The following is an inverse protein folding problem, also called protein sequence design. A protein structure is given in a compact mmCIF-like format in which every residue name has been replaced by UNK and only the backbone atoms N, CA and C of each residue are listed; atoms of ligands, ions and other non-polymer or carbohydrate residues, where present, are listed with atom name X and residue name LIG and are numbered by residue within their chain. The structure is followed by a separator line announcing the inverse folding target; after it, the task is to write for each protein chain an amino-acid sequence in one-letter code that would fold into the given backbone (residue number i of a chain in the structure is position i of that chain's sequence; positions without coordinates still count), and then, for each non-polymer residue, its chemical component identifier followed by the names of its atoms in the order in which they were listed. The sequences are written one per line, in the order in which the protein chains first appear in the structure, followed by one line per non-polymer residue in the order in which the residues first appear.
data_IF_168193989121
#
_entry.id   IF_168193989121
#
_cell.length_a   1.000
_cell.length_b   1.000
_cell.length_c   1.000
_cell.angle_alpha   90.00
_cell.angle_beta   90.00
_cell.angle_gamma   90.00
#
_symmetry.space_group_name_H-M   'P 1'
#
loop_
_entity.id
_entity.type
_entity.pdbx_description
1 polymer ?
#
# COMPACT_ATOMS: atom_id res chain seq x y z
N UNK A 1 -29.91 7.25 17.14
CA UNK A 1 -28.55 7.78 17.09
C UNK A 1 -27.30 6.61 15.79
N UNK A 2 -27.65 7.11 15.00
CA UNK A 2 -26.95 6.03 13.28
C UNK A 2 -25.75 5.80 14.05
N UNK A 3 -24.96 4.64 14.80
CA UNK A 3 -23.99 4.22 15.38
C UNK A 3 -22.62 4.56 13.93
N UNK A 4 -21.56 5.20 14.53
CA UNK A 4 -20.86 5.42 13.33
C UNK A 4 -19.43 4.69 13.25
N UNK A 5 -19.45 4.01 12.16
CA UNK A 5 -18.30 2.65 11.80
C UNK A 5 -17.19 3.55 11.59
N UNK A 6 -15.96 3.51 12.44
CA UNK A 6 -14.66 3.71 13.29
C UNK A 6 -13.53 2.99 11.76
N UNK A 7 -12.65 3.81 10.82
CA UNK A 7 -12.13 3.85 10.14
C UNK A 7 -11.10 3.44 10.84
N UNK A 8 -10.18 2.78 10.45
CA UNK A 8 -8.78 2.83 10.62
C UNK A 8 -7.61 2.23 9.48
N UNK A 9 -6.71 3.01 9.44
CA UNK A 9 -5.49 2.91 8.75
C UNK A 9 -4.58 2.33 8.99
N UNK A 10 -3.91 1.08 8.42
CA UNK A 10 -2.67 0.62 8.63
C UNK A 10 -1.89 0.42 7.85
N UNK A 11 -0.75 -0.17 7.90
CA UNK A 11 0.31 -0.70 7.01
C UNK A 11 1.02 -1.93 7.78
N UNK A 12 0.75 -3.19 7.14
CA UNK A 12 1.07 -4.38 7.49
C UNK A 12 2.64 -4.65 6.08
N UNK A 13 2.84 -5.25 6.45
CA UNK A 13 4.16 -6.18 5.55
C UNK A 13 3.12 -7.48 5.37
N UNK A 14 3.41 -7.62 4.27
CA UNK A 14 2.89 -8.35 3.56
C UNK A 14 3.59 -10.50 4.07
N UNK A 15 2.43 -11.30 4.37
CA UNK A 15 2.99 -12.13 5.09
C UNK A 15 3.57 -12.12 6.68
N UNK A 16 3.41 -11.20 7.30
CA UNK A 16 4.43 -10.87 8.19
C UNK A 16 3.77 -10.34 9.56
N UNK A 17 1.91 -10.13 9.33
CA UNK A 17 0.96 -9.75 10.24
C UNK A 17 0.93 -10.83 11.20
N UNK A 18 1.26 -9.52 12.53
CA UNK A 18 1.48 -10.43 14.15
C UNK A 18 0.62 -9.43 15.18
N UNK A 19 0.22 -10.02 16.14
CA UNK A 19 -0.37 -9.08 17.11
C UNK A 19 0.46 -8.57 18.25
N UNK A 20 1.42 -7.94 17.44
CA UNK A 20 2.74 -7.19 17.59
C UNK A 20 2.51 -5.53 17.95
N UNK A 21 2.86 -4.16 18.32
CA UNK A 21 2.94 -2.91 17.81
C UNK A 21 3.57 -3.30 16.40
N UNK A 22 3.05 -2.49 15.75
CA UNK A 22 1.78 -1.71 15.34
C UNK A 22 -0.03 -2.30 15.19
N UNK A 23 -0.22 -3.68 15.20
CA UNK A 23 -0.71 -4.00 14.84
C UNK A 23 -2.20 -4.12 15.86
N UNK A 24 -1.47 -4.76 16.97
CA UNK A 24 -2.28 -5.17 18.31
C UNK A 24 -2.56 -4.18 19.04
N UNK A 25 -1.80 -3.25 18.91
CA UNK A 25 -2.33 -1.88 20.12
C UNK A 25 -3.83 -0.88 19.05
N UNK A 26 -3.69 -0.87 17.78
CA UNK A 26 -4.33 -0.17 17.19
C UNK A 26 -5.83 -0.90 17.13
N UNK A 27 -5.76 -2.16 16.95
CA UNK A 27 -6.92 -3.25 17.00
C UNK A 27 -7.76 -3.34 18.38
N UNK A 28 -6.60 -3.58 19.18
CA UNK A 28 -7.20 -3.94 20.34
C UNK A 28 -8.10 -2.39 20.96
N UNK A 29 -7.53 -1.70 20.92
CA UNK A 29 -7.99 -0.02 21.24
C UNK A 29 -9.45 -0.28 20.80
N UNK A 30 -10.19 -0.93 20.19
CA UNK A 30 -11.24 -0.47 19.39
C UNK A 30 -12.49 -1.93 19.33
N UNK A 31 -11.48 -3.05 20.37
CA UNK A 31 -12.36 -4.57 20.65
C UNK A 31 -12.13 -5.31 20.14
N UNK A 32 -11.29 -5.15 18.38
CA UNK A 32 -11.46 -5.94 17.31
C UNK A 32 -10.58 -7.03 17.36
N UNK A 33 -10.87 -8.04 17.05
CA UNK A 33 -9.85 -9.65 17.01
C UNK A 33 -8.60 -9.22 16.56
N UNK A 34 -7.92 -9.11 17.44
CA UNK A 34 -6.16 -8.52 15.97
C UNK A 34 -5.77 -10.24 15.14
N UNK A 35 -5.88 -11.39 16.31
CA UNK A 35 -4.99 -12.55 15.46
C UNK A 35 -6.14 -13.03 14.22
N UNK A 36 -7.72 -12.64 14.83
CA UNK A 36 -8.35 -13.50 13.34
C UNK A 36 -7.45 -12.19 12.08
N UNK A 37 -8.19 -10.83 12.29
CA UNK A 37 -7.43 -10.19 11.10
C UNK A 37 -5.70 -10.75 10.72
N UNK A 38 -5.11 -10.97 11.44
CA UNK A 38 -3.51 -11.61 11.40
C UNK A 38 -3.47 -12.43 10.29
N UNK A 39 -4.16 -13.68 10.65
CA UNK A 39 -4.34 -15.18 10.01
C UNK A 39 -5.45 -14.24 8.53
N UNK A 40 -6.37 -13.68 8.89
CA UNK A 40 -7.02 -13.34 7.46
C UNK A 40 -6.44 -12.49 6.54
N UNK A 41 -5.40 -11.43 6.63
CA UNK A 41 -4.58 -10.97 6.51
C UNK A 41 -3.40 -11.67 5.88
N UNK A 42 -3.17 -12.65 6.39
CA UNK A 42 -1.86 -13.33 5.82
C UNK A 42 -2.01 -14.23 4.80
N UNK A 43 -2.97 -14.73 4.88
CA UNK A 43 -3.81 -15.68 4.21
C UNK A 43 -4.14 -14.94 2.29
N UNK A 44 -5.00 -13.98 2.73
CA UNK A 44 -4.90 -12.85 1.78
C UNK A 44 -3.95 -12.36 1.20
N UNK A 45 -2.97 -12.17 2.03
CA UNK A 45 -1.43 -11.41 1.18
C UNK A 45 -0.54 -12.08 0.88
N UNK A 46 -0.62 -14.08 0.62
CA UNK A 46 0.69 -14.90 0.54
C UNK A 46 0.87 -15.00 -0.84
N UNK A 47 0.26 -13.89 -1.86
CA UNK A 47 0.60 -13.90 -3.41
C UNK A 47 1.44 -12.71 -3.49
N UNK A 48 1.40 -11.70 -2.76
CA UNK A 48 2.68 -11.05 -2.65
C UNK A 48 3.32 -11.42 -1.73
N UNK A 49 5.06 -10.87 -1.89
CA UNK A 49 6.76 -10.91 -1.63
C UNK A 49 6.26 -10.71 0.50
N UNK A 50 6.93 -11.88 0.86
CA UNK A 50 6.61 -11.86 2.45
C UNK A 50 7.19 -9.86 2.61
N UNK A 51 6.87 -9.29 3.66
CA UNK A 51 8.09 -7.59 3.57
C UNK A 51 7.23 -6.50 3.15
N UNK A 52 6.45 -6.69 1.94
CA UNK A 52 6.16 -5.37 1.42
C UNK A 52 5.33 -4.81 1.84
N UNK A 53 5.06 -3.66 2.08
CA UNK A 53 4.10 -2.50 3.36
C UNK A 53 3.00 -3.12 1.78
N UNK A 54 1.76 -3.05 2.96
CA UNK A 54 0.54 -3.56 2.32
C UNK A 54 -0.41 -2.48 3.15
N UNK A 55 -0.86 -1.29 2.57
CA UNK A 55 -2.24 -0.62 2.97
C UNK A 55 -3.13 -1.25 3.30
N UNK A 56 -3.81 -0.92 4.65
CA UNK A 56 -4.94 -1.73 4.91
C UNK A 56 -6.07 -0.62 5.26
N UNK A 57 -7.83 -0.88 4.92
CA UNK A 57 -8.01 0.09 5.39
C UNK A 57 -9.58 -0.72 6.27
N UNK A 58 -9.57 -0.78 7.34
CA UNK A 58 -10.26 -1.30 7.58
C UNK A 58 -11.64 -0.59 8.35
N UNK A 59 -12.67 -1.17 8.61
CA UNK A 59 -13.85 -0.86 8.97
C UNK A 59 -14.31 -1.55 10.09
N UNK A 60 -14.27 -0.86 11.42
CA UNK A 60 -14.69 -1.40 12.65
C UNK A 60 -16.22 -0.86 12.46
N UNK A 61 -17.56 -2.00 12.58
CA UNK A 61 -18.82 -1.45 13.13
C UNK A 61 -19.12 -1.63 14.29
N UNK A 62 -20.70 -1.42 14.69
CA UNK A 62 -20.60 -0.82 16.42
C UNK A 62 -21.10 -1.82 17.11
N UNK A 63 -21.62 -3.68 15.88
CA UNK A 63 -21.46 -4.78 16.69
C UNK A 63 -20.11 -5.68 16.94
N UNK A 64 -18.61 -4.77 16.75
CA UNK A 64 -17.69 -4.82 16.73
C UNK A 64 -17.40 -5.96 15.56
N UNK A 65 -17.87 -6.21 14.70
CA UNK A 65 -17.79 -6.94 13.54
C UNK A 65 -16.41 -6.22 12.88
N UNK A 66 -15.66 -6.21 12.18
CA UNK A 66 -14.41 -5.99 11.04
C UNK A 66 -14.81 -6.32 9.69
N UNK A 67 -14.33 -5.32 9.03
CA UNK A 67 -14.03 -6.00 7.62
C UNK A 67 -12.93 -4.80 6.99
N UNK A 68 -12.35 -5.74 6.48
CA UNK A 68 -11.11 -4.89 5.99
C UNK A 68 -10.73 -4.82 4.59
N UNK A 69 -10.27 -3.86 3.88
CA UNK A 69 -9.75 -4.28 1.98
C UNK A 69 -7.87 -3.88 2.23
N UNK A 70 -7.61 -4.53 1.59
CA UNK A 70 -6.31 -4.88 1.42
C UNK A 70 -6.26 -3.80 0.34
N UNK A 71 -5.10 -2.86 0.42
CA UNK A 71 -4.79 -1.98 -1.37
C UNK A 71 -3.37 -2.53 -1.97
N UNK A 72 -2.93 -2.07 -3.06
CA UNK A 72 -1.52 -2.26 -3.55
C UNK A 72 -0.68 -1.72 -2.75
N UNK A 73 0.17 -2.41 -3.10
CA UNK A 73 1.67 -1.44 -1.59
C UNK A 73 2.03 0.02 -2.49
N UNK A 74 2.08 1.06 -1.64
CA UNK A 74 2.09 2.25 -1.82
C UNK A 74 2.98 2.45 -3.01
N UNK A 75 2.78 2.89 -3.83
CA UNK A 75 3.66 3.71 -5.26
C UNK A 75 5.08 3.75 -5.18
N UNK A 76 5.05 4.71 -4.17
CA UNK A 76 6.85 5.49 -3.54
C UNK A 76 7.68 4.00 -2.95
N UNK A 77 6.60 3.13 -2.76
CA UNK A 77 7.75 2.19 -2.21
C UNK A 77 7.81 1.49 -3.13
N UNK A 78 7.21 0.81 -4.29
CA UNK A 78 7.40 0.46 -5.35
C UNK A 78 8.08 0.79 -6.50
N UNK A 79 7.96 2.10 -6.84
CA UNK A 79 9.02 2.92 -7.28
C UNK A 79 10.40 2.91 -6.67
N UNK A 80 10.66 3.31 -5.15
CA UNK A 80 12.03 2.88 -4.23
C UNK A 80 12.69 1.77 -4.65
N UNK A 81 11.78 0.79 -4.73
CA UNK A 81 12.35 -0.41 -5.01
C UNK A 81 12.81 -0.94 -6.08
N UNK A 82 11.98 -0.32 -7.38
CA UNK A 82 12.53 -0.42 -8.64
C UNK A 82 13.80 0.41 -9.17
N UNK A 83 14.03 1.44 -8.47
CA UNK A 83 15.14 2.03 -8.57
C UNK A 83 16.47 1.90 -7.57
N UNK A 84 15.93 0.47 -7.21
CA UNK A 84 17.08 0.41 -5.98
C UNK A 84 17.72 1.39 -5.18
N UNK A 85 16.47 2.23 -4.56
CA UNK A 85 16.89 3.21 -2.92
C UNK A 85 15.57 2.76 -1.97
N UNK A 86 16.59 3.11 -0.84
CA UNK A 86 15.51 2.96 0.34
C UNK A 86 15.32 3.90 0.87
N UNK A 87 15.77 5.44 0.44
CA UNK A 87 15.08 7.06 0.92
C UNK A 87 14.89 7.34 -0.12
N UNK A 88 13.86 8.15 -0.47
CA UNK A 88 13.42 9.39 -1.23
C UNK A 88 14.34 10.34 -1.70
N UNK A 89 14.06 11.39 -2.28
CA UNK A 89 14.89 12.32 -2.69
C UNK A 89 14.46 13.62 -1.41
N UNK A 90 15.76 13.95 -0.62
CA UNK A 90 15.45 15.20 0.64
C UNK A 90 14.63 16.75 -0.18
N UNK A 91 15.11 16.30 -1.55
CA UNK A 91 14.77 18.05 -2.46
C UNK A 91 14.22 17.32 -3.80
N UNK A 92 13.22 17.00 -4.22
CA UNK A 92 12.32 16.82 -5.20
C UNK A 92 12.35 17.54 -6.29
N UNK A 93 13.06 16.95 -7.28
CA UNK A 93 13.14 18.27 -8.78
C UNK A 93 14.95 18.90 -8.57
N UNK A 94 15.34 18.84 -7.77
CA UNK A 94 16.87 18.69 -7.41
C UNK A 94 17.65 17.97 -7.70
N UNK A 95 17.48 17.01 -6.47
CA UNK A 95 18.34 15.92 -6.42
C UNK A 95 17.52 14.71 -6.64
N UNK A 96 17.95 14.22 -7.67
CA UNK A 96 18.07 12.47 -8.42
C UNK A 96 18.74 11.91 -7.85
N UNK A 97 17.98 10.57 -7.06
CA UNK A 97 18.21 9.98 -5.97
C UNK A 97 18.29 8.58 -7.09
N UNK A 98 17.68 8.65 -7.95
CA UNK A 98 17.65 6.91 -9.18
C UNK A 98 17.16 7.30 -10.39
N UNK A 99 17.35 6.04 -11.63
CA UNK A 99 16.34 6.16 -12.70
C UNK A 99 16.00 5.26 -12.65
N UNK A 100 14.37 5.09 -13.29
CA UNK A 100 13.66 4.11 -13.77
C UNK A 100 13.25 3.90 -15.02
N UNK A 101 13.23 2.82 -15.88
CA UNK A 101 12.71 3.06 -17.48
C UNK A 101 11.30 2.87 -17.42
N UNK A 102 10.78 3.19 -18.40
CA UNK A 102 9.08 3.10 -18.60
C UNK A 102 8.46 1.51 -18.61
N UNK A 103 9.41 0.92 -18.70
CA UNK A 103 9.03 -0.88 -18.21
C UNK A 103 8.58 -1.32 -17.02
N UNK A 104 9.24 -0.66 -16.32
CA UNK A 104 9.05 -0.64 -14.76
C UNK A 104 7.87 -0.20 -14.37
N UNK A 105 7.53 1.11 -14.86
CA UNK A 105 6.42 2.31 -14.41
C UNK A 105 5.30 1.27 -15.43
N UNK A 106 5.16 0.44 -16.19
CA UNK A 106 4.12 -0.45 -16.80
C UNK A 106 4.04 -1.31 -16.15
N UNK A 107 4.91 -2.12 -15.40
CA UNK A 107 4.97 -3.10 -14.08
C UNK A 107 3.82 -2.60 -13.32
N UNK A 108 4.59 -1.40 -12.61
CA UNK A 108 4.00 -1.19 -11.33
C UNK A 108 2.15 -0.78 -11.50
N UNK A 109 2.25 0.17 -12.48
CA UNK A 109 0.71 0.65 -12.77
C UNK A 109 -0.57 -1.04 -12.88
N UNK A 110 0.56 -2.16 -14.07
CA UNK A 110 -0.46 -3.55 -13.74
C UNK A 110 -0.92 -3.94 -12.42
N UNK A 111 0.47 -3.78 -11.73
CA UNK A 111 0.05 -4.21 -9.90
C UNK A 111 -0.91 -3.56 -9.59
N UNK A 112 -0.87 -1.92 -10.00
CA UNK A 112 -2.05 -0.58 -9.34
C UNK A 112 -3.38 -0.67 -10.00
N UNK A 113 -3.29 -1.27 -11.37
CA UNK A 113 -4.54 -1.91 -11.71
C UNK A 113 -5.54 -2.83 -11.02
N UNK A 114 -5.00 -3.67 -10.58
CA UNK A 114 -5.74 -4.62 -9.65
C UNK A 114 -6.81 -4.24 -8.34
N UNK A 115 -6.68 -3.00 -7.68
CA UNK A 115 -6.77 -2.47 -7.05
C UNK A 115 -7.96 -2.02 -7.32
N UNK A 116 -9.32 -2.26 -7.01
CA UNK A 116 -10.59 -1.61 -7.32
C UNK A 116 -11.04 -0.56 -7.76
N UNK A 117 -10.45 0.88 -7.02
CA UNK A 117 -10.23 1.59 -8.09
C UNK A 117 -10.00 1.93 -9.26
N UNK A 118 -9.47 1.51 -9.56
CA UNK A 118 -8.48 1.67 -10.82
C UNK A 118 -9.41 0.24 -11.52
N UNK A 119 -9.79 -0.22 -11.84
CA UNK A 119 -10.80 -1.21 -12.37
C UNK A 119 -11.12 -0.32 -13.44
N UNK A 120 -12.06 0.32 -13.81
CA UNK A 120 -12.15 1.62 -14.58
C UNK A 120 -11.53 2.46 -15.78
N UNK A 121 -9.78 2.49 -14.72
CA UNK A 121 -9.20 3.43 -15.53
C UNK A 121 -8.59 2.85 -16.71
N UNK A 122 -7.98 4.13 -17.50
CA UNK A 122 -7.23 3.65 -18.59
C UNK A 122 -6.02 3.23 -18.23
N UNK A 123 -4.80 2.46 -18.06
CA UNK A 123 -3.70 1.98 -18.13
C UNK A 123 -2.62 3.09 -18.11
N UNK A 124 -3.05 4.04 -19.18
CA UNK A 124 -2.36 5.55 -19.41
C UNK A 124 -2.14 6.03 -18.55
N UNK A 125 -3.63 6.51 -17.71
CA UNK A 125 -3.44 7.30 -17.00
C UNK A 125 -3.11 7.05 -15.47
N UNK A 126 -2.84 6.26 -15.00
CA UNK A 126 -2.26 5.02 -14.29
C UNK A 126 -1.12 5.07 -14.45
N UNK A 127 -0.18 4.96 -15.63
CA UNK A 127 1.14 5.14 -16.00
C UNK A 127 1.26 6.63 -15.41
N UNK A 128 0.91 7.69 -16.52
CA UNK A 128 0.85 9.07 -15.77
C UNK A 128 0.77 9.39 -14.36
N UNK A 129 0.22 8.89 -13.57
CA UNK A 129 -0.12 9.10 -12.00
C UNK A 129 1.23 8.20 -11.25
N UNK A 130 1.59 6.86 -11.63
CA UNK A 130 3.06 6.61 -11.21
C UNK A 130 4.34 6.97 -11.86
N UNK A 131 4.24 8.01 -12.74
CA UNK A 131 5.10 9.19 -13.06
C UNK A 131 5.10 10.43 -12.65
N UNK A 132 4.24 10.83 -11.73
CA UNK A 132 4.35 12.01 -11.24
C UNK A 132 4.56 11.56 -9.81
N UNK A 133 4.79 10.80 -9.29
CA UNK A 133 4.54 9.96 -8.47
C UNK A 133 6.14 9.65 -7.77
N UNK A 134 7.15 9.14 -8.99
CA UNK A 134 8.32 9.34 -9.43
C UNK A 134 9.41 10.45 -9.43
N UNK A 135 8.31 11.48 -9.80
CA UNK A 135 8.76 13.07 -10.18
C UNK A 135 9.37 13.02 -8.24
N UNK A 136 7.99 13.29 -7.83
CA UNK A 136 8.12 13.81 -6.05
C UNK A 136 8.89 12.49 -5.16
N UNK A 137 9.02 11.38 -5.63
CA UNK A 137 10.04 10.50 -4.92
C UNK A 137 11.69 11.07 -5.24
N UNK A 138 11.57 12.05 -6.43
CA UNK A 138 13.04 12.44 -6.88
C UNK A 138 13.75 11.35 -8.00
N UNK A 139 12.56 10.33 -8.49
CA UNK A 139 13.22 8.97 -9.33
C UNK A 139 13.17 9.59 -10.73
N UNK A 140 14.17 9.77 -11.61
CA UNK A 140 13.93 10.71 -13.17
C UNK A 140 13.48 8.35 -13.72
N UNK A 141 12.52 9.51 -14.80
CA UNK A 141 11.79 8.22 -15.83
C UNK A 141 13.00 7.88 -17.01
N UNK A 142 13.28 7.26 -17.30
CA UNK A 142 14.10 7.40 -18.60
C UNK A 142 13.25 6.06 -19.81
N UNK A 143 13.26 6.81 -21.31
CA UNK A 143 12.46 6.04 -22.01
C UNK A 143 13.08 4.69 -22.53
#
# INVERSE_FOLDING_TARGET
MSAKNVMIKLIVGAGQAAPAPPVGPALGSKGVKAIDFCKEFNARSAHYTPGIPIPVLMTVKPDRTFSFEMKSPPTSWLIMRAAGISKGSDKPGHNIVGTISLKHIYEIAKIKKTDDRHKNLELKVICSSVILTANVVGVQVVP
#
